data_IF_271557335316
#
_entry.id   IF_271557335316
#
_cell.length_a   1.000
_cell.length_b   1.000
_cell.length_c   1.000
_cell.angle_alpha   90.00
_cell.angle_beta   90.00
_cell.angle_gamma   90.00
#
_symmetry.space_group_name_H-M   'P 1'
#
loop_
_entity.id
_entity.type
_entity.pdbx_description
1 polymer ?
#
# COMPACT_ATOMS: atom_id res chain seq x y z
N UNK A 1 -3.56 -1.14 25.02
CA UNK A 1 -2.99 -2.29 23.65
C UNK A 1 -1.66 -1.54 23.82
N UNK A 2 -0.93 -2.67 23.82
CA UNK A 2 0.72 -2.16 23.73
C UNK A 2 1.53 -2.44 22.52
N UNK A 3 2.18 -1.19 22.03
CA UNK A 3 2.79 -0.87 21.12
C UNK A 3 3.73 -2.39 21.00
N UNK A 4 3.60 -2.37 19.56
CA UNK A 4 4.43 -3.62 19.13
C UNK A 4 5.87 -3.06 19.20
N UNK A 5 6.96 -3.81 20.22
CA UNK A 5 8.01 -3.39 20.03
C UNK A 5 8.97 -3.28 18.72
N UNK A 6 9.70 -2.54 18.54
CA UNK A 6 10.65 -2.87 17.18
C UNK A 6 11.23 -4.42 17.28
N UNK A 7 11.85 -5.29 18.51
CA UNK A 7 12.04 -6.27 18.71
C UNK A 7 10.61 -7.48 17.70
N UNK A 8 9.43 -6.91 17.89
CA UNK A 8 8.88 -8.32 17.58
C UNK A 8 8.30 -7.63 15.92
N UNK A 9 8.48 -6.36 15.29
CA UNK A 9 8.26 -5.91 14.25
C UNK A 9 9.36 -6.71 13.22
N UNK A 10 11.11 -6.72 13.90
CA UNK A 10 12.19 -7.46 12.96
C UNK A 10 11.74 -8.81 12.85
N UNK A 11 11.03 -9.65 13.48
CA UNK A 11 10.46 -10.72 13.62
C UNK A 11 9.12 -11.02 12.49
N UNK A 12 8.64 -9.96 12.17
CA UNK A 12 7.54 -9.90 11.39
C UNK A 12 7.81 -10.54 10.06
N UNK A 13 7.06 -11.61 9.15
CA UNK A 13 7.30 -11.94 7.92
C UNK A 13 7.38 -11.38 6.82
N UNK A 14 7.33 -9.80 6.82
CA UNK A 14 7.64 -8.93 5.97
C UNK A 14 9.16 -8.16 6.14
N UNK A 15 9.15 -8.01 7.62
CA UNK A 15 11.18 -7.92 7.45
C UNK A 15 11.87 -8.92 7.49
N UNK A 16 11.59 -10.49 7.95
CA UNK A 16 12.31 -11.17 7.28
C UNK A 16 12.27 -11.70 5.80
N UNK A 17 11.44 -10.97 5.17
CA UNK A 17 11.57 -11.30 3.66
C UNK A 17 12.81 -10.24 3.31
N UNK A 18 12.32 -9.23 3.70
CA UNK A 18 13.53 -7.62 3.44
C UNK A 18 14.87 -8.35 4.08
N UNK A 19 14.91 -9.19 5.17
CA UNK A 19 15.96 -9.48 5.35
C UNK A 19 16.78 -10.16 4.64
N UNK A 20 16.15 -11.30 4.42
CA UNK A 20 16.19 -12.64 3.42
C UNK A 20 17.08 -12.02 1.80
N UNK A 21 16.03 -11.20 1.19
CA UNK A 21 16.51 -10.22 -0.01
C UNK A 21 17.52 -9.34 0.18
N UNK A 22 18.02 -8.78 0.89
CA UNK A 22 19.09 -7.90 1.52
C UNK A 22 20.65 -8.71 1.55
N UNK A 23 20.19 -9.89 2.14
CA UNK A 23 21.45 -10.90 2.70
C UNK A 23 21.59 -11.72 1.81
N UNK A 24 20.75 -12.41 0.48
CA UNK A 24 21.31 -12.93 -0.50
C UNK A 24 21.93 -11.64 -1.14
N UNK A 25 21.09 -11.08 -1.64
CA UNK A 25 21.95 -9.65 -1.88
C UNK A 25 23.55 -9.44 -1.90
N UNK A 26 23.96 -8.99 -0.39
CA UNK A 26 25.35 -8.91 -0.03
C UNK A 26 26.29 -10.02 -0.34
N UNK A 27 25.14 -11.55 0.12
CA UNK A 27 26.39 -12.52 -0.43
C UNK A 27 26.42 -12.54 -1.90
N UNK A 28 25.62 -12.64 -2.82
CA UNK A 28 25.94 -12.56 -4.04
C UNK A 28 26.60 -11.68 -5.22
N UNK A 29 26.64 -10.13 -4.25
CA UNK A 29 27.80 -8.81 -4.47
C UNK A 29 29.20 -9.67 -3.67
N UNK A 30 29.03 -10.06 -2.65
CA UNK A 30 30.23 -11.03 -2.25
C UNK A 30 30.98 -11.86 -3.00
N UNK A 31 30.79 -12.88 -3.29
CA UNK A 31 31.29 -14.40 -4.26
C UNK A 31 31.57 -13.28 -5.35
N UNK A 32 30.92 -12.44 -6.08
CA UNK A 32 30.69 -11.84 -7.39
C UNK A 32 32.34 -11.11 -7.26
N UNK A 33 32.65 -10.35 -6.28
CA UNK A 33 33.65 -9.65 -6.03
C UNK A 33 34.95 -10.34 -5.82
N UNK A 34 34.75 -11.40 -5.15
CA UNK A 34 35.85 -12.56 -4.53
C UNK A 34 36.08 -13.15 -5.77
N UNK A 35 35.37 -13.67 -6.90
CA UNK A 35 35.83 -14.74 -8.59
C UNK A 35 36.36 -13.39 -9.36
N UNK A 36 36.99 -12.03 -8.41
CA UNK A 36 37.33 -11.22 -9.40
C UNK A 36 37.21 -11.07 -10.91
N UNK A 37 35.31 -11.07 -10.54
CA UNK A 37 34.80 -10.33 -11.81
C UNK A 37 34.88 -8.79 -11.15
N UNK A 38 35.69 -8.13 -11.97
CA UNK A 38 36.14 -6.77 -11.72
C UNK A 38 35.19 -5.64 -12.76
N UNK A 39 33.82 -6.54 -12.80
CA UNK A 39 32.92 -4.70 -12.84
C UNK A 39 33.07 -3.38 -12.06
N UNK A 40 33.61 -2.55 -12.37
CA UNK A 40 33.94 -1.67 -11.23
C UNK A 40 32.47 -0.76 -10.45
N UNK A 41 31.21 -1.59 -10.75
CA UNK A 41 29.87 -1.20 -10.17
C UNK A 41 29.71 -2.56 -9.08
N UNK A 42 30.31 -3.37 -8.69
CA UNK A 42 29.53 -4.27 -7.75
C UNK A 42 30.18 -3.65 -6.25
N UNK A 43 31.05 -3.32 -6.05
CA UNK A 43 31.41 -2.40 -4.63
C UNK A 43 30.50 -1.57 -4.34
N UNK A 44 30.14 -0.40 -5.45
CA UNK A 44 29.31 0.25 -5.06
C UNK A 44 27.87 -0.42 -5.20
N UNK A 45 27.37 -1.21 -5.53
CA UNK A 45 26.54 -1.83 -5.34
C UNK A 45 26.08 -2.27 -3.70
N UNK A 46 27.25 -3.06 -3.33
CA UNK A 46 27.75 -3.78 -2.19
C UNK A 46 27.47 -2.14 -1.02
N UNK A 47 27.77 -1.16 -1.30
CA UNK A 47 27.77 -0.28 -0.29
C UNK A 47 26.75 0.83 -0.43
N UNK A 48 26.14 0.42 -1.67
CA UNK A 48 24.24 0.92 -1.53
C UNK A 48 23.70 0.04 -0.90
N UNK A 49 23.85 -1.52 -0.93
CA UNK A 49 22.74 -2.20 -0.34
C UNK A 49 23.34 -2.37 1.22
N UNK A 50 24.19 -2.17 1.79
CA UNK A 50 24.37 -1.79 3.43
C UNK A 50 24.00 -1.20 3.72
N UNK A 51 23.59 0.45 2.62
CA UNK A 51 23.22 2.04 3.26
C UNK A 51 21.70 1.52 3.17
N UNK A 52 21.00 1.34 2.10
CA UNK A 52 19.63 1.40 1.57
C UNK A 52 19.08 0.32 2.70
N UNK A 53 19.97 -0.75 3.36
CA UNK A 53 18.75 -2.03 3.98
C UNK A 53 18.28 -1.33 5.32
N UNK A 54 19.45 -0.39 6.26
CA UNK A 54 18.33 -0.01 7.44
C UNK A 54 17.37 1.03 7.06
N UNK A 55 17.47 1.84 5.90
CA UNK A 55 16.49 3.00 5.61
C UNK A 55 15.34 1.87 4.92
N UNK A 56 15.10 1.03 4.06
CA UNK A 56 14.08 0.15 3.85
C UNK A 56 13.31 -0.41 5.22
N UNK A 57 14.26 -1.03 6.28
CA UNK A 57 13.17 -1.44 7.39
C UNK A 57 12.78 -0.43 8.09
N UNK A 58 13.46 0.95 8.11
CA UNK A 58 12.75 1.87 8.86
C UNK A 58 11.36 2.21 8.08
N UNK A 59 11.24 2.38 6.93
CA UNK A 59 10.26 2.61 6.12
C UNK A 59 9.62 1.50 6.24
N UNK A 60 9.69 0.12 6.30
CA UNK A 60 8.64 -0.55 6.03
C UNK A 60 8.34 -0.62 7.96
N UNK A 61 9.14 -0.55 8.56
CA UNK A 61 8.59 0.03 10.22
C UNK A 61 7.37 1.14 10.20
N UNK A 62 8.04 1.77 9.09
CA UNK A 62 7.13 3.31 9.55
C UNK A 62 5.27 3.34 8.87
N UNK A 63 5.91 2.29 8.05
CA UNK A 63 4.64 1.80 6.96
C UNK A 63 3.79 1.08 8.36
N UNK A 64 3.86 0.06 8.70
CA UNK A 64 3.54 -1.34 9.30
C UNK A 64 2.59 0.07 10.77
N UNK A 65 3.52 1.21 11.06
CA UNK A 65 2.40 1.37 11.91
C UNK A 65 1.66 2.54 11.65
N UNK A 66 1.81 2.71 10.40
CA UNK A 66 0.89 3.68 9.79
C UNK A 66 -0.54 3.04 9.36
N UNK A 67 -0.36 1.64 8.83
CA UNK A 67 -1.84 0.93 8.88
C UNK A 67 -2.21 0.47 10.41
N UNK A 68 -1.31 0.24 11.25
CA UNK A 68 -2.24 -0.40 12.53
C UNK A 68 -2.91 1.04 12.93
N UNK A 69 -1.92 2.12 12.95
CA UNK A 69 -3.10 3.60 13.19
C UNK A 69 -4.08 3.85 12.55
N UNK A 70 -4.08 3.26 11.15
CA UNK A 70 -5.15 3.58 10.14
C UNK A 70 -6.34 2.40 10.20
N UNK A 71 -5.83 1.32 10.58
CA UNK A 71 -7.21 0.53 11.13
C UNK A 71 -7.94 0.53 12.39
N UNK A 72 -7.16 1.06 13.43
CA UNK A 72 -7.84 1.86 14.51
C UNK A 72 -8.78 2.54 14.72
N UNK A 73 -7.84 3.50 13.70
CA UNK A 73 -8.82 4.69 13.20
C UNK A 73 -10.18 4.45 12.55
N UNK A 74 -10.01 3.30 11.45
CA UNK A 74 -11.26 2.93 10.89
C UNK A 74 -12.00 2.29 11.78
N UNK A 75 -11.67 1.54 13.00
CA UNK A 75 -12.27 0.85 13.82
C UNK A 75 -12.96 1.72 14.88
N UNK A 76 -12.87 3.13 14.81
CA UNK A 76 -13.04 4.02 15.98
C UNK A 76 -14.32 4.84 14.99
N UNK A 77 -13.73 5.26 14.10
CA UNK A 77 -14.56 5.97 13.29
C UNK A 77 -15.79 4.91 12.65
N UNK A 78 -15.36 3.54 12.60
CA UNK A 78 -16.64 2.86 11.45
C UNK A 78 -17.98 2.79 12.78
N UNK A 79 -17.10 2.30 13.78
CA UNK A 79 -18.29 2.66 15.42
C UNK A 79 -18.96 3.89 15.78
N UNK A 80 -18.21 5.16 15.45
CA UNK A 80 -18.37 6.45 15.59
C UNK A 80 -18.84 7.24 15.02
N UNK A 81 -18.63 7.20 13.44
CA UNK A 81 -18.95 8.19 12.11
C UNK A 81 -19.04 7.59 11.08
N UNK A 82 -19.78 6.19 10.77
CA UNK A 82 -20.03 5.69 9.72
C UNK A 82 -20.00 6.47 8.32
N UNK A 83 -20.63 7.62 8.13
CA UNK A 83 -21.00 8.27 6.46
C UNK A 83 -19.57 9.33 6.99
N UNK A 84 -19.00 9.42 7.74
CA UNK A 84 -17.50 9.74 7.51
C UNK A 84 -16.43 9.26 6.55
N UNK A 85 -16.42 7.82 7.05
CA UNK A 85 -15.99 6.84 6.50
C UNK A 85 -16.28 6.92 4.94
N UNK A 86 -16.73 6.79 4.82
CA UNK A 86 -17.38 6.52 3.04
C UNK A 86 -17.35 8.00 2.34
N UNK A 87 -17.31 9.04 3.14
CA UNK A 87 -16.88 10.00 1.89
C UNK A 87 -14.81 10.25 2.10
N UNK A 88 -14.84 9.77 3.08
CA UNK A 88 -13.13 9.21 3.42
C UNK A 88 -12.67 8.50 2.46
N UNK A 89 -13.49 7.25 1.74
CA UNK A 89 -12.94 6.43 1.07
C UNK A 89 -13.34 6.38 -0.11
N UNK A 90 -14.42 7.12 -0.56
CA UNK A 90 -15.18 7.76 -1.89
C UNK A 90 -13.73 8.96 -2.28
N UNK A 91 -13.21 9.73 -1.36
CA UNK A 91 -11.54 10.48 -1.71
C UNK A 91 -10.59 9.51 -1.93
N UNK A 92 -10.39 8.54 -1.48
CA UNK A 92 -9.37 8.10 -1.29
C UNK A 92 -9.47 6.76 -2.77
N UNK A 93 -10.84 6.13 -3.26
CA UNK A 93 -10.92 6.23 -4.54
C UNK A 93 -10.65 7.23 -5.52
N UNK A 94 -11.36 8.19 -5.44
CA UNK A 94 -10.95 8.82 -6.48
C UNK A 94 -9.40 9.40 -6.58
N UNK A 95 -9.25 9.53 -5.75
CA UNK A 95 -7.54 9.89 -5.75
C UNK A 95 -6.34 8.86 -5.82
N UNK A 96 -6.54 7.35 -5.72
CA UNK A 96 -6.01 6.62 -6.44
C UNK A 96 -6.41 6.02 -7.63
N UNK A 97 -7.50 6.58 -8.57
CA UNK A 97 -7.93 6.27 -9.77
C UNK A 97 -7.37 7.27 -10.59
N UNK A 98 -6.91 8.96 -10.05
CA UNK A 98 -6.40 10.16 -10.35
C UNK A 98 -5.19 9.94 -10.83
N UNK A 99 -4.55 9.07 -9.84
CA UNK A 99 -3.26 8.41 -9.68
C UNK A 99 -2.41 7.54 -10.67
N UNK A 100 -3.23 6.56 -10.74
CA UNK A 100 -3.30 5.58 -11.82
C UNK A 100 -3.69 5.79 -12.88
N UNK A 101 -4.43 7.16 -13.60
CA UNK A 101 -4.51 7.76 -14.54
C UNK A 101 -3.33 8.84 -14.73
N UNK A 102 -2.64 9.16 -13.85
CA UNK A 102 -1.29 10.33 -13.73
C UNK A 102 -0.37 9.08 -14.53
N UNK A 103 -0.33 8.02 -13.42
CA UNK A 103 0.98 7.46 -14.18
C UNK A 103 0.81 6.50 -15.60
N UNK A 104 -0.69 6.31 -16.05
CA UNK A 104 -0.58 5.61 -16.78
C UNK A 104 -0.24 6.63 -18.09
N UNK A 105 -0.69 7.45 -18.50
CA UNK A 105 -0.37 8.60 -19.14
C UNK A 105 1.29 9.16 -19.15
N UNK A 106 1.61 9.03 -18.19
CA UNK A 106 3.33 9.24 -17.99
C UNK A 106 4.25 8.00 -18.55
N UNK A 107 3.57 6.67 -18.69
CA UNK A 107 4.27 5.56 -19.39
C UNK A 107 3.91 5.28 -20.89
N UNK A 108 2.76 6.11 -21.09
CA UNK A 108 2.37 5.87 -22.47
C UNK A 108 2.91 6.75 -23.14
N UNK A 109 3.63 8.61 -22.79
CA UNK A 109 4.30 9.65 -23.05
C UNK A 109 5.34 8.97 -23.13
N UNK A 110 6.44 8.27 -22.11
CA UNK A 110 7.88 7.62 -21.69
C UNK A 110 7.94 6.68 -23.27
N UNK A 111 6.93 5.85 -23.44
CA UNK A 111 6.65 4.85 -24.49
C UNK A 111 6.99 5.50 -25.83
N UNK A 112 6.34 6.54 -26.05
CA UNK A 112 6.59 7.39 -27.50
C UNK A 112 7.65 8.05 -27.22
N UNK A 113 8.49 8.50 -26.54
CA UNK A 113 9.47 8.98 -26.49
C UNK A 113 10.83 7.81 -26.52
N UNK A 114 10.36 6.55 -26.15
CA UNK A 114 11.20 5.25 -26.98
C UNK A 114 12.02 4.86 -25.83
N UNK A 115 10.96 5.36 -24.07
CA UNK A 115 11.76 4.54 -23.32
C UNK A 115 11.13 2.69 -23.29
N UNK A 116 12.12 2.28 -22.98
CA UNK A 116 11.29 0.83 -22.95
C UNK A 116 12.23 -0.07 -21.55
N UNK A 117 11.31 -0.53 -21.09
CA UNK A 117 11.80 -1.37 -19.76
C UNK A 117 11.61 -2.90 -20.07
N UNK A 118 12.70 -3.80 -20.13
CA UNK A 118 12.72 -5.10 -19.63
C UNK A 118 12.26 -5.65 -21.20
N UNK A 119 13.23 -4.94 -22.18
CA UNK A 119 12.43 -5.35 -23.57
C UNK A 119 11.09 -4.85 -24.07
N UNK A 120 10.06 -4.65 -23.08
CA UNK A 120 9.14 -4.11 -23.55
C UNK A 120 8.83 -2.58 -23.79
N UNK A 121 7.72 -1.62 -24.59
CA UNK A 121 8.05 -0.37 -24.76
C UNK A 121 7.17 -0.04 -23.85
N UNK A 122 7.51 1.14 -22.88
CA UNK A 122 6.68 1.35 -21.71
C UNK A 122 5.35 2.00 -21.83
N UNK A 123 4.67 2.17 -22.95
CA UNK A 123 3.48 2.32 -23.55
C UNK A 123 2.45 1.45 -23.37
N UNK A 124 2.61 0.00 -23.66
CA UNK A 124 2.22 -1.07 -23.33
C UNK A 124 1.74 -0.95 -21.62
N UNK A 125 2.69 -0.75 -21.20
CA UNK A 125 2.44 -0.92 -19.35
C UNK A 125 1.65 0.00 -19.01
N UNK A 126 1.84 1.52 -20.07
CA UNK A 126 0.83 2.66 -20.05
C UNK A 126 -0.51 2.42 -20.13
N UNK A 127 -0.84 1.70 -21.53
CA UNK A 127 -2.44 1.08 -21.26
C UNK A 127 -2.43 0.08 -20.90
N UNK A 128 -1.99 -0.65 -19.78
CA UNK A 128 -2.71 -1.79 -18.96
C UNK A 128 -3.42 -0.62 -17.81
N UNK A 129 -2.33 -0.38 -17.65
CA UNK A 129 -2.95 0.81 -16.28
C UNK A 129 -3.58 2.13 -16.80
N UNK A 130 -4.32 1.91 -18.23
CA UNK A 130 -5.36 3.31 -18.68
C UNK A 130 -6.59 2.22 -18.72
N UNK A 131 -6.44 0.35 -18.75
CA UNK A 131 -7.36 -0.38 -18.88
C UNK A 131 -8.14 -0.42 -17.14
N UNK A 132 -7.12 -0.89 -16.47
CA UNK A 132 -7.38 -0.94 -15.23
C UNK A 132 -8.07 0.33 -14.42
N UNK A 133 -7.42 1.55 -14.77
CA UNK A 133 -8.40 2.62 -14.17
C UNK A 133 -9.67 2.76 -15.13
N UNK A 134 -9.56 2.36 -16.44
CA UNK A 134 -11.29 2.48 -17.02
C UNK A 134 -11.92 1.46 -15.93
N UNK A 135 -11.48 0.69 -15.73
CA UNK A 135 -12.60 -0.65 -15.05
C UNK A 135 -12.99 0.00 -13.10
N UNK A 136 -11.59 0.50 -12.83
CA UNK A 136 -12.07 0.97 -11.59
C UNK A 136 -13.26 2.12 -11.61
N UNK A 137 -13.05 3.16 -12.76
CA UNK A 137 -14.09 4.14 -12.54
C UNK A 137 -15.67 3.92 -13.29
N UNK A 138 -15.31 2.04 -14.24
CA UNK A 138 -16.34 1.79 -14.40
C UNK A 138 -17.35 0.96 -13.08
N UNK A 139 -16.64 0.99 -11.98
CA UNK A 139 -16.95 0.06 -10.52
C UNK A 139 -16.74 -1.15 -10.39
N UNK A 140 -16.05 -1.49 -12.12
CA UNK A 140 -15.06 -3.06 -11.76
C UNK A 140 -14.55 -3.26 -11.17
N UNK A 141 -14.78 -3.93 -9.77
CA UNK A 141 -13.86 -4.25 -8.74
C UNK A 141 -13.03 -5.25 -8.60
N UNK A 142 -11.56 -5.16 -8.96
CA UNK A 142 -10.28 -5.87 -9.65
C UNK A 142 -9.65 -6.58 -8.21
N UNK A 143 -9.74 -5.78 -6.87
CA UNK A 143 -9.31 -5.40 -5.78
C UNK A 143 -9.77 -6.10 -4.30
N UNK A 144 -9.83 -7.18 -4.06
CA UNK A 144 -10.86 -7.55 -3.32
C UNK A 144 -10.24 -6.94 -1.67
N UNK A 145 -11.32 -6.14 -0.93
CA UNK A 145 -10.58 -5.40 0.33
C UNK A 145 -9.43 -4.18 -0.01
N UNK A 146 -9.43 -4.01 -1.25
CA UNK A 146 -8.88 -2.91 -1.32
C UNK A 146 -8.93 -1.11 -1.28
N UNK A 147 -9.09 -0.11 -1.29
CA UNK A 147 -9.61 0.59 -1.16
C UNK A 147 -10.65 1.38 -2.39
N UNK A 148 -10.69 0.83 -2.94
CA UNK A 148 -11.91 0.63 -3.93
C UNK A 148 -12.96 -0.46 -3.88
N UNK A 149 -12.75 -1.28 -3.08
CA UNK A 149 -13.98 -2.52 -2.64
C UNK A 149 -15.64 -1.89 -2.00
N UNK A 150 -16.09 -1.69 -2.88
CA UNK A 150 -17.85 -1.14 -2.29
C UNK A 150 -18.37 -1.83 -1.39
N UNK A 151 -17.46 -3.48 -1.54
CA UNK A 151 -18.06 -4.99 -0.04
C UNK A 151 -17.37 -3.71 1.10
N UNK A 152 -16.85 -3.45 1.15
CA UNK A 152 -15.93 -2.97 2.58
C UNK A 152 -16.52 -1.66 2.86
N UNK A 153 -17.49 -1.04 2.90
CA UNK A 153 -18.27 0.18 3.02
C UNK A 153 -19.19 -0.20 4.25
N UNK A 154 -19.51 0.75 5.07
CA UNK A 154 -20.23 0.03 6.19
C UNK A 154 -21.87 -0.21 5.09
N UNK A 155 -22.54 -1.11 5.94
CA UNK A 155 -23.63 -1.26 5.55
C UNK A 155 -24.99 0.53 5.97
N UNK A 156 -25.69 0.99 4.96
CA UNK A 156 -26.56 2.14 5.56
C UNK A 156 -27.33 2.06 6.49
N UNK A 157 -26.56 2.98 7.09
CA UNK A 157 -27.59 3.09 8.45
C UNK A 157 -28.38 3.60 8.28
N UNK A 158 -30.11 2.84 8.56
CA UNK A 158 -31.35 2.91 9.11
C UNK A 158 -30.85 4.42 9.79
N UNK A 159 -31.41 5.51 9.69
CA UNK A 159 -31.45 6.65 10.78
C UNK A 159 -32.58 6.33 11.17
N UNK A 160 -33.17 5.02 11.84
CA UNK A 160 -34.34 5.52 12.18
C UNK A 160 -34.37 4.02 13.54
N UNK A 161 -34.42 4.09 14.47
CA UNK A 161 -34.91 3.54 15.60
C UNK A 161 -33.45 3.66 17.06
N UNK A 162 -33.16 4.71 16.96
CA UNK A 162 -32.34 5.72 18.49
C UNK A 162 -33.23 6.58 18.86
N UNK A 163 -34.64 6.94 18.47
CA UNK A 163 -35.48 7.55 19.50
C UNK A 163 -36.82 6.59 20.07
N UNK A 164 -36.95 6.35 21.23
CA UNK A 164 -37.90 4.99 22.08
C UNK A 164 -37.13 4.20 23.07
N UNK A 165 -36.09 4.67 23.68
CA UNK A 165 -36.00 4.04 24.96
C UNK A 165 -37.28 4.55 25.51
N UNK A 166 -38.10 3.66 26.29
CA UNK A 166 -39.20 4.04 27.42
C UNK A 166 -38.85 4.12 28.57
N UNK A 167 -39.18 5.74 28.68
CA UNK A 167 -38.87 6.59 29.83
C UNK A 167 -39.68 5.72 31.00
N UNK A 168 -39.03 5.21 31.88
CA UNK A 168 -39.60 4.19 32.77
C UNK A 168 -40.29 5.19 33.62
N UNK A 169 -41.51 5.77 33.55
CA UNK A 169 -42.23 6.63 34.34
C UNK A 169 -42.85 5.47 35.34
N UNK A 170 -42.29 5.17 36.35
CA UNK A 170 -43.13 4.80 37.53
C UNK A 170 -44.08 5.60 38.55
N UNK A 171 -45.28 5.06 38.37
CA UNK A 171 -46.04 5.93 38.97
C UNK A 171 -46.16 5.23 40.85
N UNK A 172 -46.33 5.81 41.58
CA UNK A 172 -46.65 5.54 42.76
C UNK A 172 -45.37 6.15 43.82
#
# INVERSE_FOLDING_TARGET
MTRRPLKQFLLSSNAIQAHLLCLTLIVLLSLSIWEGNTQPDYKWGLLFTIIVYPVLLGLLWWSDRLEEQEAVEHLIESITEPERLRRKRRVWRRGSLIFFFGISVAFVYAGHQGVVIELLPAHYLGYFFFVVTALGVAGVNIWRGGPLDPRMDPPPGDSETVDELPVDTDPE
#
